data_IF_802301804507
#
_entry.id   IF_802301804507
#
_cell.length_a   1.000
_cell.length_b   1.000
_cell.length_c   1.000
_cell.angle_alpha   90.00
_cell.angle_beta   90.00
_cell.angle_gamma   90.00
#
_symmetry.space_group_name_H-M   'P 1'
#
loop_
_entity.id
_entity.type
_entity.pdbx_description
1 polymer ?
#
# COMPACT_ATOMS: atom_id res chain seq x y z
N UNK A 1 -1.40 53.16 29.07
CA UNK A 1 -1.33 51.80 29.70
C UNK A 1 -2.67 51.11 28.80
N UNK A 2 -2.60 50.17 27.87
CA UNK A 2 -4.13 49.40 27.58
C UNK A 2 -3.80 48.22 28.27
N UNK A 3 -4.89 48.06 29.12
CA UNK A 3 -5.25 46.95 30.11
C UNK A 3 -5.86 46.05 29.06
N UNK A 4 -4.72 44.86 28.61
CA UNK A 4 -5.98 43.98 28.08
C UNK A 4 -6.32 43.02 29.48
N UNK A 5 -7.89 43.18 28.99
CA UNK A 5 -8.81 42.51 29.83
C UNK A 5 -8.48 41.15 29.40
N UNK A 6 -8.27 39.96 30.74
CA UNK A 6 -7.88 38.88 30.52
C UNK A 6 -9.13 38.16 30.48
N UNK A 7 -9.50 38.31 29.46
CA UNK A 7 -11.02 37.33 29.21
C UNK A 7 -11.28 35.61 29.77
N UNK A 8 -11.68 35.73 31.06
CA UNK A 8 -11.64 34.64 31.84
C UNK A 8 -12.90 33.95 31.30
N UNK A 9 -12.76 33.05 30.98
CA UNK A 9 -13.75 32.35 30.19
C UNK A 9 -13.48 32.05 28.78
N UNK A 10 -12.60 32.66 27.96
CA UNK A 10 -12.59 33.00 26.39
C UNK A 10 -11.59 31.75 25.92
N UNK A 11 -10.96 31.38 26.75
CA UNK A 11 -10.29 30.08 26.32
C UNK A 11 -10.53 28.24 26.66
N UNK A 12 -11.49 28.48 27.34
CA UNK A 12 -12.51 27.17 26.90
C UNK A 12 -13.03 26.90 26.08
N UNK A 13 -13.95 28.07 25.53
CA UNK A 13 -15.27 27.82 24.45
C UNK A 13 -13.89 28.26 23.26
N UNK A 14 -12.72 28.54 23.30
CA UNK A 14 -12.34 28.86 21.90
C UNK A 14 -11.52 27.10 21.50
N UNK A 15 -11.15 26.43 22.87
CA UNK A 15 -10.35 25.08 23.20
C UNK A 15 -11.38 24.19 22.31
N UNK A 16 -12.88 24.24 22.86
CA UNK A 16 -13.80 23.49 22.54
C UNK A 16 -14.17 23.68 20.91
N UNK A 17 -13.56 24.75 20.24
CA UNK A 17 -14.48 24.82 18.60
C UNK A 17 -12.77 24.41 17.72
N UNK A 18 -12.16 24.36 18.74
CA UNK A 18 -10.49 24.27 17.96
C UNK A 18 -10.81 22.59 18.21
N UNK A 19 -10.62 22.18 19.18
CA UNK A 19 -11.23 20.11 19.39
C UNK A 19 -11.96 19.77 18.35
N UNK A 20 -13.52 20.29 18.39
CA UNK A 20 -14.68 20.29 17.63
C UNK A 20 -14.09 19.78 15.80
N UNK A 21 -12.84 20.63 15.34
CA UNK A 21 -12.63 20.90 14.13
C UNK A 21 -11.67 19.92 14.24
N UNK A 22 -10.67 19.68 14.95
CA UNK A 22 -9.74 18.63 14.90
C UNK A 22 -10.54 17.43 14.84
N UNK A 23 -11.74 17.09 15.68
CA UNK A 23 -12.19 16.21 15.75
C UNK A 23 -12.79 15.26 14.54
N UNK A 24 -13.93 16.55 13.56
CA UNK A 24 -14.11 16.32 12.23
C UNK A 24 -12.53 16.11 11.50
N UNK A 25 -11.66 17.11 11.59
CA UNK A 25 -10.67 16.50 10.53
C UNK A 25 -10.17 14.89 10.91
N UNK A 26 -10.22 14.64 11.72
CA UNK A 26 -9.40 13.53 12.30
C UNK A 26 -10.57 12.39 11.85
N UNK A 27 -11.98 12.54 11.69
CA UNK A 27 -12.79 11.29 11.33
C UNK A 27 -12.65 11.13 9.67
N UNK A 28 -12.44 12.49 8.76
CA UNK A 28 -12.32 12.16 7.41
C UNK A 28 -11.07 11.85 6.91
N UNK A 29 -10.04 12.14 8.07
CA UNK A 29 -8.77 11.60 7.74
C UNK A 29 -8.71 9.76 7.98
N UNK A 30 -8.87 9.53 9.35
CA UNK A 30 -8.67 8.05 9.33
C UNK A 30 -10.01 7.19 8.28
N UNK A 31 -11.23 8.00 7.25
CA UNK A 31 -11.83 7.11 6.30
C UNK A 31 -11.15 7.23 5.21
N UNK A 32 -10.44 8.31 4.86
CA UNK A 32 -9.62 8.91 3.55
C UNK A 32 -8.35 7.58 3.68
N UNK A 33 -7.85 7.76 5.13
CA UNK A 33 -6.51 6.98 4.99
C UNK A 33 -6.26 5.90 5.09
N UNK A 34 -7.76 5.17 6.10
CA UNK A 34 -7.71 4.09 6.53
C UNK A 34 -7.84 3.20 5.27
N UNK A 35 -8.58 2.91 4.27
CA UNK A 35 -8.60 2.78 2.78
C UNK A 35 -7.50 2.04 2.27
N UNK A 36 -6.37 3.74 1.99
CA UNK A 36 -5.47 3.50 1.26
C UNK A 36 -4.58 2.52 2.07
N UNK A 37 -4.19 2.91 3.42
CA UNK A 37 -3.39 1.70 4.29
C UNK A 37 -3.68 0.59 4.05
N UNK A 38 -5.06 -0.02 4.39
CA UNK A 38 -5.37 -1.60 4.12
C UNK A 38 -5.40 -2.22 2.92
N UNK A 39 -5.70 -1.21 1.46
CA UNK A 39 -5.20 -1.56 0.12
C UNK A 39 -3.79 -1.79 0.09
N UNK A 40 -2.97 -1.06 0.70
CA UNK A 40 -1.59 -1.13 0.68
C UNK A 40 -1.17 -2.30 1.31
N UNK A 41 -1.61 -2.34 2.47
CA UNK A 41 -1.30 -3.71 3.47
C UNK A 41 -1.84 -4.77 2.86
N UNK A 42 -2.76 -5.06 2.70
CA UNK A 42 -3.53 -6.11 1.48
C UNK A 42 -2.62 -6.34 0.56
N UNK A 43 -2.13 -5.47 0.14
CA UNK A 43 -1.42 -6.00 -1.29
C UNK A 43 0.06 -6.37 -1.11
N UNK A 44 0.84 -5.60 -0.24
CA UNK A 44 2.00 -6.45 0.19
C UNK A 44 1.42 -7.48 0.75
N UNK A 45 0.99 -7.84 1.69
CA UNK A 45 0.57 -9.40 2.14
C UNK A 45 0.45 -9.62 1.17
N UNK A 46 -0.33 -9.91 0.25
CA UNK A 46 -0.35 -10.92 -0.92
C UNK A 46 0.37 -11.20 -1.83
N UNK A 47 1.76 -9.47 -1.99
CA UNK A 47 2.82 -10.27 -2.45
C UNK A 47 3.73 -11.21 -1.60
N UNK A 48 4.06 -10.76 -0.17
CA UNK A 48 4.69 -11.75 1.07
C UNK A 48 3.82 -12.72 0.60
N UNK A 49 2.77 -13.49 0.72
CA UNK A 49 1.76 -14.35 0.69
C UNK A 49 2.03 -15.50 -0.82
N UNK A 50 2.49 -14.44 -1.15
CA UNK A 50 3.13 -15.28 -2.92
C UNK A 50 2.00 -15.52 -3.95
N UNK A 51 1.13 -14.90 -3.79
CA UNK A 51 -0.21 -14.70 -5.23
C UNK A 51 0.96 -14.03 -6.07
N UNK A 52 1.50 -13.04 -6.20
CA UNK A 52 2.08 -12.73 -7.25
C UNK A 52 3.29 -14.07 -7.85
N UNK A 53 3.89 -14.37 -6.38
CA UNK A 53 4.92 -15.88 -7.02
C UNK A 53 4.17 -17.08 -7.33
N UNK A 54 2.62 -17.25 -7.34
CA UNK A 54 1.76 -18.40 -7.69
C UNK A 54 1.82 -17.47 -9.54
N UNK A 55 1.81 -16.71 -9.49
CA UNK A 55 1.65 -15.95 -11.50
C UNK A 55 3.13 -16.24 -11.75
N UNK A 56 4.48 -15.98 -11.33
CA UNK A 56 5.35 -15.95 -11.59
C UNK A 56 6.21 -17.36 -12.00
N UNK A 57 5.97 -18.46 -10.75
CA UNK A 57 5.95 -19.88 -10.83
C UNK A 57 5.08 -20.28 -12.06
N UNK A 58 4.09 -20.11 -12.42
CA UNK A 58 3.54 -20.14 -13.11
C UNK A 58 3.88 -19.93 -14.61
N UNK A 59 4.30 -18.45 -14.87
CA UNK A 59 4.61 -18.10 -16.00
C UNK A 59 6.33 -19.10 -15.67
N UNK A 60 7.13 -19.74 -15.62
CA UNK A 60 8.62 -19.96 -14.93
C UNK A 60 8.53 -21.09 -15.62
N UNK A 61 7.14 -21.91 -14.55
CA UNK A 61 7.15 -23.23 -15.42
C UNK A 61 6.47 -23.44 -16.71
N UNK A 62 6.04 -22.64 -17.40
CA UNK A 62 5.38 -22.62 -18.68
C UNK A 62 6.17 -22.40 -19.43
N UNK A 63 7.31 -21.22 -18.88
CA UNK A 63 8.78 -21.40 -20.48
C UNK A 63 9.82 -22.45 -19.86
N UNK A 64 10.00 -23.18 -18.68
CA UNK A 64 10.20 -24.36 -18.35
C UNK A 64 9.48 -25.51 -19.54
N UNK A 65 8.94 -25.49 -19.20
CA UNK A 65 7.66 -26.42 -20.41
C UNK A 65 8.22 -26.48 -21.93
N UNK A 66 7.99 -25.20 -22.40
CA UNK A 66 8.22 -23.96 -23.69
C UNK A 66 9.98 -24.59 -23.65
N UNK A 67 10.94 -24.65 -22.78
CA UNK A 67 12.34 -24.44 -23.07
C UNK A 67 12.43 -26.39 -23.17
N UNK A 68 11.76 -27.29 -22.47
CA UNK A 68 11.99 -28.14 -22.67
C UNK A 68 11.45 -29.09 -24.01
N UNK A 69 10.34 -28.80 -24.41
CA UNK A 69 10.20 -29.15 -25.90
C UNK A 69 11.15 -28.53 -26.58
N UNK A 70 11.99 -27.45 -26.75
CA UNK A 70 13.04 -26.68 -28.05
C UNK A 70 14.36 -28.02 -27.46
N UNK A 71 14.59 -28.08 -25.70
CA UNK A 71 15.85 -29.03 -25.68
C UNK A 71 15.89 -30.25 -26.22
N UNK A 72 14.57 -30.89 -26.97
CA UNK A 72 14.16 -31.56 -27.11
C UNK A 72 14.62 -32.18 -28.61
N UNK A 73 14.87 -30.79 -29.47
CA UNK A 73 15.09 -30.52 -30.86
C UNK A 73 16.24 -29.75 -31.42
N UNK A 74 17.21 -29.44 -29.99
CA UNK A 74 18.44 -28.91 -30.17
C UNK A 74 19.23 -29.56 -29.38
N UNK A 75 20.48 -30.95 -29.82
CA UNK A 75 21.32 -30.96 -29.32
C UNK A 75 22.65 -30.51 -29.80
N UNK A 76 23.76 -30.99 -28.68
CA UNK A 76 25.29 -30.10 -29.34
C UNK A 76 25.62 -30.33 -30.76
N UNK A 77 24.76 -31.24 -31.05
CA UNK A 77 25.39 -31.13 -32.72
C UNK A 77 24.52 -29.97 -33.78
N UNK A 78 23.38 -29.42 -33.11
CA UNK A 78 22.70 -28.61 -34.16
C UNK A 78 23.97 -26.70 -34.30
N UNK A 79 24.90 -27.50 -33.06
CA UNK A 79 25.75 -25.78 -33.23
C UNK A 79 27.11 -25.88 -33.55
N UNK A 80 27.03 -27.19 -33.62
CA UNK A 80 28.37 -27.81 -34.61
C UNK A 80 29.04 -27.50 -35.70
N UNK A 81 28.24 -26.66 -36.66
CA UNK A 81 28.19 -26.05 -37.94
C UNK A 81 28.98 -24.50 -37.67
#
# INVERSE_FOLDING_TARGET
>A
MKRFFKQLGQGMTEYIIIVALIAIAAIAAYGLFGDVVRNQVGGMASELGGAEGSAQVSAANAAATATSGVTGTKTLKDYAD
#
